data_IF_022273997627
#
_entry.id   IF_022273997627
#
_cell.length_a   1.000
_cell.length_b   1.000
_cell.length_c   1.000
_cell.angle_alpha   90.00
_cell.angle_beta   90.00
_cell.angle_gamma   90.00
#
_symmetry.space_group_name_H-M   'P 1'
#
loop_
_entity.id
_entity.type
_entity.pdbx_description
1 polymer ?
#
# COMPACT_ATOMS: atom_id res chain seq x y z
N UNK A 1 6.98 -2.96 13.33
CA UNK A 1 6.73 -4.10 14.48
C UNK A 1 5.31 -3.69 15.05
N UNK A 2 4.65 -4.69 14.46
CA UNK A 2 3.03 -4.19 15.54
C UNK A 2 3.00 -3.49 16.56
N UNK A 3 2.62 -2.83 17.11
CA UNK A 3 2.31 -2.27 18.47
C UNK A 3 1.85 -2.90 19.44
N UNK A 4 1.99 -3.17 20.40
CA UNK A 4 1.58 -3.85 21.53
C UNK A 4 0.09 -3.39 21.76
N UNK A 5 -0.42 -2.32 21.67
CA UNK A 5 -2.02 -2.19 21.97
C UNK A 5 -2.65 -2.98 20.72
N UNK A 6 -2.05 -2.87 19.08
CA UNK A 6 -2.82 -3.60 18.64
C UNK A 6 -3.30 -5.16 18.81
N UNK A 7 -2.21 -5.58 19.12
CA UNK A 7 -2.44 -6.84 19.62
C UNK A 7 -2.82 -7.05 20.57
N UNK A 8 -3.01 -6.46 21.51
CA UNK A 8 -3.91 -6.32 23.01
C UNK A 8 -6.00 -6.12 22.79
N UNK A 9 -5.90 -5.33 21.37
CA UNK A 9 -7.15 -5.09 21.01
C UNK A 9 -7.73 -5.96 20.14
N UNK A 10 -6.84 -7.01 19.66
CA UNK A 10 -6.65 -8.24 18.93
C UNK A 10 -7.19 -9.61 19.76
N UNK A 11 -7.06 -9.13 21.08
CA UNK A 11 -6.80 -10.81 22.19
C UNK A 11 -5.83 -11.21 22.32
N UNK A 12 -4.06 -10.84 21.45
CA UNK A 12 -3.13 -11.41 21.73
C UNK A 12 -2.22 -11.04 22.90
N UNK A 13 -1.64 -11.42 23.72
CA UNK A 13 -0.59 -11.10 24.34
C UNK A 13 0.57 -10.90 24.22
N UNK A 14 0.76 -9.13 24.00
CA UNK A 14 2.13 -8.61 23.84
C UNK A 14 3.21 -9.30 23.98
N UNK A 15 3.54 -9.94 25.65
CA UNK A 15 4.91 -10.34 26.35
C UNK A 15 4.74 -11.82 25.31
N UNK A 16 4.24 -12.42 25.10
CA UNK A 16 4.31 -14.00 24.54
C UNK A 16 4.65 -13.84 22.70
N UNK A 17 3.74 -13.04 22.12
CA UNK A 17 3.73 -12.67 20.71
C UNK A 17 4.06 -11.63 20.39
N UNK A 18 5.15 -11.37 18.75
CA UNK A 18 5.19 -10.59 18.79
C UNK A 18 4.78 -10.39 16.95
N UNK A 19 4.56 -9.36 16.03
CA UNK A 19 4.59 -9.83 14.60
C UNK A 19 5.02 -8.16 13.91
N UNK A 20 5.20 -8.35 13.06
CA UNK A 20 5.22 -7.38 11.81
C UNK A 20 4.47 -7.39 10.83
N UNK A 21 3.45 -6.19 10.54
CA UNK A 21 3.11 -5.69 9.03
C UNK A 21 3.63 -4.92 8.12
N UNK A 22 3.24 -4.65 6.75
CA UNK A 22 3.64 -3.82 6.06
C UNK A 22 2.42 -3.42 5.27
N UNK A 23 2.59 -2.32 4.41
CA UNK A 23 1.27 -1.99 3.47
C UNK A 23 2.25 -1.04 2.11
N UNK A 24 1.92 -1.05 0.90
CA UNK A 24 2.53 -0.46 -0.15
C UNK A 24 1.05 -0.20 -0.86
N UNK A 25 1.28 1.27 -1.41
CA UNK A 25 0.46 1.97 -1.94
C UNK A 25 0.66 1.44 -3.72
N UNK A 26 -0.28 1.14 -4.33
CA UNK A 26 -0.22 -0.10 -5.67
C UNK A 26 0.43 1.38 -6.16
N UNK A 27 -0.35 2.69 -6.38
CA UNK A 27 -0.54 3.41 -7.59
C UNK A 27 1.06 4.16 -7.47
N UNK A 28 1.36 4.23 -6.01
CA UNK A 28 2.93 4.93 -5.80
C UNK A 28 4.13 4.14 -6.55
N UNK A 29 3.75 2.61 -6.38
CA UNK A 29 4.91 1.81 -6.73
C UNK A 29 4.64 1.50 -8.19
N UNK A 30 3.68 1.82 -8.97
CA UNK A 30 3.44 1.53 -10.52
C UNK A 30 3.73 3.06 -10.56
N UNK A 31 4.07 3.89 -9.92
CA UNK A 31 4.43 5.71 -10.92
C UNK A 31 6.12 5.24 -10.52
N UNK A 32 6.65 4.76 -9.36
CA UNK A 32 7.45 4.88 -9.76
C UNK A 32 8.47 3.85 -10.87
N UNK A 33 7.52 2.89 -11.24
CA UNK A 33 7.79 1.58 -11.98
C UNK A 33 8.37 2.32 -13.33
N UNK A 34 6.98 3.13 -13.50
CA UNK A 34 6.74 3.69 -15.01
C UNK A 34 7.09 5.30 -15.37
N UNK A 35 7.64 5.79 -14.18
CA UNK A 35 7.77 6.83 -14.51
C UNK A 35 6.90 8.08 -14.80
N UNK A 36 5.46 7.58 -14.05
CA UNK A 36 4.47 8.71 -13.76
C UNK A 36 4.65 9.62 -13.01
N UNK A 37 3.88 10.65 -13.62
CA UNK A 37 4.61 12.27 -12.86
C UNK A 37 2.93 12.59 -12.25
N UNK A 38 2.14 12.16 -12.80
CA UNK A 38 0.69 12.62 -12.07
C UNK A 38 -0.33 11.55 -11.69
N UNK A 39 -1.16 11.15 -10.61
CA UNK A 39 -1.77 9.64 -10.23
C UNK A 39 -3.46 10.17 -10.90
N UNK A 40 -3.51 11.09 -11.54
CA UNK A 40 -4.98 11.47 -11.96
C UNK A 40 -4.70 10.81 -13.27
N UNK A 41 -3.97 10.53 -13.98
CA UNK A 41 -4.26 9.48 -15.24
C UNK A 41 -4.81 7.67 -14.91
N UNK A 42 -4.39 7.56 -13.56
CA UNK A 42 -5.26 6.20 -13.51
C UNK A 42 -7.07 6.46 -13.14
N UNK A 43 -7.14 7.47 -12.96
CA UNK A 43 -8.79 7.80 -12.83
C UNK A 43 -9.48 8.77 -13.93
N UNK A 44 -8.38 9.28 -15.13
CA UNK A 44 -8.84 9.72 -15.86
C UNK A 44 -9.80 9.13 -17.11
N UNK A 45 -9.90 7.77 -17.52
CA UNK A 45 -10.60 7.15 -18.04
C UNK A 45 -10.48 7.21 -19.88
N UNK A 46 -8.74 8.08 -19.72
CA UNK A 46 -8.01 8.38 -21.31
C UNK A 46 -7.54 6.97 -21.85
N UNK A 47 -8.33 6.34 -23.34
CA UNK A 47 -7.93 5.82 -23.37
C UNK A 47 -6.52 5.34 -24.08
N UNK A 48 -6.10 6.62 -24.65
CA UNK A 48 -4.61 6.89 -24.93
C UNK A 48 -3.42 6.79 -23.63
N UNK A 49 -3.84 6.74 -22.91
CA UNK A 49 -2.93 6.19 -21.08
C UNK A 49 -3.24 5.15 -21.06
N UNK A 50 -3.87 4.38 -21.33
CA UNK A 50 -4.10 2.41 -21.20
C UNK A 50 -3.73 2.11 -22.35
N UNK A 51 -3.43 2.61 -23.71
CA UNK A 51 -2.64 2.03 -24.82
C UNK A 51 -1.38 2.12 -24.74
N UNK A 52 -0.94 2.37 -23.44
CA UNK A 52 0.97 2.60 -23.70
C UNK A 52 1.40 1.11 -22.49
N UNK A 53 0.43 0.41 -22.24
CA UNK A 53 1.00 -0.82 -21.25
C UNK A 53 0.14 -1.96 -21.84
#
# INVERSE_FOLDING_TARGET
>A
MVHPNVLKDGGIDPKKYSGWAFGFGIERVIMMKYGLDDIRNYYSGDIRFLEQF
#
